data_IF_486663576761
#
_entry.id   IF_486663576761
#
_cell.length_a   1.000
_cell.length_b   1.000
_cell.length_c   1.000
_cell.angle_alpha   90.00
_cell.angle_beta   90.00
_cell.angle_gamma   90.00
#
_symmetry.space_group_name_H-M   'P 1'
#
loop_
_entity.id
_entity.type
_entity.pdbx_description
1 polymer ?
#
# COMPACT_ATOMS: atom_id res chain seq x y z
N UNK A 1 -6.29 -28.00 -6.84
CA UNK A 1 -6.71 -29.18 -6.68
C UNK A 1 -6.40 -29.84 -5.42
N UNK A 2 -7.70 -30.21 -4.78
CA UNK A 2 -7.39 -31.22 -3.20
C UNK A 2 -7.93 -32.25 -3.27
N UNK A 3 -7.19 -33.38 -2.11
CA UNK A 3 -8.16 -34.12 -2.10
C UNK A 3 -8.59 -34.51 -0.53
N UNK A 4 -10.10 -34.58 -0.05
CA UNK A 4 -9.86 -34.55 0.98
C UNK A 4 -11.47 -34.87 1.33
N UNK A 5 -11.61 -35.59 2.33
CA UNK A 5 -12.54 -36.24 3.21
C UNK A 5 -14.07 -35.25 3.02
N UNK A 6 -14.86 -35.85 2.55
CA UNK A 6 -16.18 -35.19 2.53
C UNK A 6 -16.91 -34.38 3.83
N UNK A 7 -16.79 -34.80 4.86
CA UNK A 7 -16.86 -34.50 6.59
C UNK A 7 -16.08 -33.51 6.36
N UNK A 8 -14.58 -33.75 6.06
CA UNK A 8 -13.71 -32.07 6.56
C UNK A 8 -13.87 -31.25 5.26
N UNK A 9 -14.71 -31.44 4.08
CA UNK A 9 -15.09 -30.32 3.34
C UNK A 9 -16.33 -29.71 3.86
N UNK A 10 -17.49 -30.55 4.72
CA UNK A 10 -18.67 -29.95 5.25
C UNK A 10 -18.14 -29.41 6.07
N UNK A 11 -17.28 -29.27 7.23
CA UNK A 11 -16.89 -28.88 8.56
C UNK A 11 -16.26 -27.37 7.86
N UNK A 12 -15.42 -27.19 6.99
CA UNK A 12 -14.84 -25.97 6.53
C UNK A 12 -15.84 -25.54 5.80
N UNK A 13 -17.02 -26.12 5.59
CA UNK A 13 -18.08 -25.31 4.90
C UNK A 13 -18.87 -24.26 6.17
N UNK A 14 -19.09 -25.40 7.41
CA UNK A 14 -19.88 -24.59 8.08
C UNK A 14 -19.05 -23.32 8.80
N UNK A 15 -17.24 -23.59 9.21
CA UNK A 15 -16.73 -23.00 9.61
C UNK A 15 -16.66 -21.64 9.19
N UNK A 16 -17.07 -21.40 7.52
CA UNK A 16 -16.81 -19.82 7.07
C UNK A 16 -18.01 -19.59 6.34
N UNK A 17 -19.33 -20.04 6.60
CA UNK A 17 -20.38 -19.91 6.80
C UNK A 17 -21.23 -19.80 5.27
N UNK A 18 -20.65 -21.08 4.68
CA UNK A 18 -21.06 -21.57 3.24
C UNK A 18 -21.72 -22.77 3.27
N UNK A 19 -23.05 -23.08 2.15
CA UNK A 19 -23.70 -24.33 2.51
C UNK A 19 -22.32 -25.33 1.85
N UNK A 20 -22.55 -26.62 1.74
CA UNK A 20 -22.06 -27.77 1.06
C UNK A 20 -22.43 -27.76 -0.24
N UNK A 21 -23.69 -27.32 -0.83
CA UNK A 21 -24.22 -26.76 -1.97
C UNK A 21 -23.49 -26.07 -3.02
N UNK A 22 -23.11 -24.56 -2.32
CA UNK A 22 -22.22 -23.90 -2.99
C UNK A 22 -21.07 -24.35 -3.38
N UNK A 23 -20.41 -25.22 -3.47
CA UNK A 23 -19.22 -26.31 -3.45
C UNK A 23 -19.24 -27.34 -4.05
N UNK A 24 -20.52 -27.16 -4.72
CA UNK A 24 -20.45 -29.10 -5.59
C UNK A 24 -19.75 -28.49 -6.80
N UNK A 25 -20.03 -27.60 -7.63
CA UNK A 25 -19.41 -27.35 -8.69
C UNK A 25 -17.98 -27.40 -8.86
N UNK A 26 -17.36 -27.47 -7.68
CA UNK A 26 -15.93 -27.41 -7.70
C UNK A 26 -15.32 -28.66 -7.12
N UNK A 27 -16.21 -30.02 -7.29
CA UNK A 27 -15.99 -30.98 -7.05
C UNK A 27 -15.81 -32.21 -8.32
N UNK A 28 -14.80 -31.65 -8.65
CA UNK A 28 -14.27 -32.46 -9.73
C UNK A 28 -14.16 -34.28 -9.80
N UNK A 29 -14.15 -34.90 -8.65
CA UNK A 29 -14.04 -36.21 -8.65
C UNK A 29 -14.89 -36.58 -7.57
N UNK A 30 -15.31 -38.11 -7.33
CA UNK A 30 -16.08 -38.32 -5.89
C UNK A 30 -15.58 -39.71 -5.72
N UNK A 31 -14.96 -40.19 -4.90
CA UNK A 31 -14.59 -41.93 -5.29
C UNK A 31 -14.67 -42.04 -3.55
N UNK A 32 -16.12 -42.63 -3.41
CA UNK A 32 -16.36 -42.90 -1.74
C UNK A 32 -16.62 -41.80 -1.18
N UNK A 33 -15.74 -41.79 0.13
CA UNK A 33 -15.61 -40.80 1.36
C UNK A 33 -14.38 -39.84 0.97
N UNK A 34 -13.45 -39.94 -0.24
CA UNK A 34 -12.66 -39.02 -0.93
C UNK A 34 -12.67 -37.82 -1.82
N UNK A 35 -13.16 -36.85 -1.92
CA UNK A 35 -13.39 -35.98 -3.01
C UNK A 35 -12.45 -35.42 -3.20
N UNK A 36 -12.05 -35.21 -4.50
CA UNK A 36 -11.08 -33.92 -5.24
C UNK A 36 -12.10 -32.72 -5.67
N UNK A 37 -11.53 -31.93 -4.93
CA UNK A 37 -11.96 -30.32 -5.17
C UNK A 37 -11.15 -29.27 -5.76
N UNK A 38 -11.79 -28.63 -6.85
CA UNK A 38 -10.72 -28.12 -7.61
C UNK A 38 -10.85 -26.47 -6.58
N UNK A 39 -10.16 -26.26 -6.08
CA UNK A 39 -9.60 -24.52 -5.53
C UNK A 39 -9.48 -23.59 -6.02
N UNK A 40 -9.26 -23.61 -7.32
CA UNK A 40 -8.99 -22.82 -8.40
C UNK A 40 -10.36 -22.19 -9.22
N UNK A 41 -11.68 -23.40 -9.02
CA UNK A 41 -12.57 -22.71 -9.53
C UNK A 41 -13.27 -21.23 -8.58
N UNK A 42 -13.97 -20.77 -9.93
CA UNK A 42 -14.90 -19.23 -9.85
C UNK A 42 -15.60 -19.24 -8.06
N UNK A 43 -16.23 -20.53 -8.67
CA UNK A 43 -17.46 -20.30 -7.28
C UNK A 43 -16.48 -21.30 -6.52
N UNK A 44 -15.35 -21.28 -5.57
CA UNK A 44 -14.47 -22.33 -4.90
C UNK A 44 -14.65 -21.02 -3.95
N UNK A 45 -15.42 -20.96 -2.81
CA UNK A 45 -15.22 -20.33 -1.70
C UNK A 45 -14.27 -20.55 -0.58
N UNK A 46 -13.05 -20.55 -1.39
CA UNK A 46 -11.50 -20.23 -0.71
C UNK A 46 -11.95 -18.94 0.51
N UNK A 47 -11.56 -18.60 1.38
CA UNK A 47 -11.65 -17.22 2.45
C UNK A 47 -10.68 -16.71 0.93
N UNK A 48 -11.05 -15.53 0.57
CA UNK A 48 -10.78 -14.81 -0.03
C UNK A 48 -10.31 -13.62 1.10
N UNK A 49 -9.22 -14.16 1.41
CA UNK A 49 -8.44 -13.02 2.65
C UNK A 49 -8.18 -12.41 1.65
N UNK A 50 -9.24 -11.07 1.21
CA UNK A 50 -9.38 -10.08 0.47
C UNK A 50 -8.02 -9.75 0.18
N UNK A 51 -7.97 -11.03 -1.24
CA UNK A 51 -7.08 -10.48 -2.40
C UNK A 51 -7.93 -10.05 -3.31
N UNK A 52 -8.61 -9.11 -3.12
CA UNK A 52 -9.07 -7.61 -3.97
C UNK A 52 -7.96 -7.59 -4.86
N UNK A 53 -8.39 -7.75 -6.13
CA UNK A 53 -7.61 -6.94 -6.59
C UNK A 53 -6.46 -5.53 -5.79
N UNK A 54 -4.96 -5.81 -5.85
CA UNK A 54 -4.67 -3.90 -5.07
C UNK A 54 -5.61 -3.27 -5.73
N UNK A 55 -6.45 -2.93 -5.23
CA UNK A 55 -7.33 -1.52 -6.11
C UNK A 55 -6.03 -0.74 -5.69
N UNK A 56 -5.27 0.57 -6.53
CA UNK A 56 -4.23 1.26 -6.45
C UNK A 56 -5.26 1.79 -5.77
N UNK A 57 -5.35 2.08 -4.45
CA UNK A 57 -5.87 2.92 -3.47
C UNK A 57 -5.46 4.31 -3.72
N UNK A 58 -6.29 4.92 -4.56
CA UNK A 58 -6.26 6.13 -5.66
C UNK A 58 -5.87 7.31 -4.43
N UNK A 59 -4.49 6.98 -4.31
CA UNK A 59 -3.97 7.96 -3.41
C UNK A 59 -4.04 9.25 -4.62
N UNK A 60 -4.63 10.61 -4.21
CA UNK A 60 -4.39 11.58 -5.12
C UNK A 60 -3.33 11.72 -5.66
N UNK A 61 -3.45 12.11 -6.95
CA UNK A 61 -2.24 12.09 -7.66
C UNK A 61 -1.56 13.73 -7.10
N UNK A 62 -0.61 13.43 -6.40
CA UNK A 62 0.17 14.70 -5.87
C UNK A 62 1.22 14.95 -6.38
N UNK A 63 1.68 14.32 -7.94
CA UNK A 63 2.64 14.19 -8.24
C UNK A 63 4.16 13.85 -7.70
N UNK A 64 5.11 13.52 -8.24
CA UNK A 64 5.78 13.01 -8.05
C UNK A 64 7.40 14.22 -7.53
N UNK A 65 7.64 13.98 -6.58
CA UNK A 65 8.18 14.77 -5.60
C UNK A 65 9.05 13.97 -4.16
N UNK A 66 9.44 15.16 -3.26
CA UNK A 66 9.95 15.56 -2.20
C UNK A 66 8.89 14.46 -1.18
N UNK A 67 7.81 15.57 -1.45
CA UNK A 67 6.52 14.77 -0.72
C UNK A 67 6.09 13.61 -0.87
N UNK A 68 6.26 12.85 -1.93
CA UNK A 68 5.97 11.42 -2.17
C UNK A 68 6.89 10.94 -1.60
N UNK A 69 7.98 10.99 -1.69
CA UNK A 69 8.85 10.06 -1.14
C UNK A 69 9.40 10.43 0.87
N UNK A 70 8.83 11.95 1.03
CA UNK A 70 8.69 12.00 2.80
C UNK A 70 7.28 10.88 2.99
N UNK A 71 6.17 11.14 2.25
CA UNK A 71 5.24 10.06 2.70
C UNK A 71 5.58 8.89 2.49
N UNK A 72 6.04 7.88 1.78
CA UNK A 72 6.82 6.52 1.75
C UNK A 72 7.38 6.46 3.14
N UNK A 73 8.04 7.51 3.65
CA UNK A 73 9.12 6.87 4.43
C UNK A 73 8.38 7.33 6.07
N UNK A 74 7.23 8.16 5.85
CA UNK A 74 6.54 8.33 6.97
C UNK A 74 5.66 6.75 6.97
N UNK A 75 5.25 6.07 5.80
CA UNK A 75 4.52 4.96 5.76
C UNK A 75 5.20 3.59 6.45
N UNK A 76 6.74 3.70 6.36
CA UNK A 76 7.47 2.51 7.04
C UNK A 76 7.74 2.77 8.74
N UNK A 77 7.13 4.06 9.07
CA UNK A 77 6.66 3.73 10.43
C UNK A 77 5.57 4.16 10.41
N UNK A 78 4.36 3.60 10.06
CA UNK A 78 3.28 3.02 10.42
C UNK A 78 2.12 4.28 10.51
N UNK A 79 2.93 5.58 10.04
CA UNK A 79 1.86 7.36 9.97
C UNK A 79 1.38 6.74 8.40
N UNK A 80 0.09 6.47 8.56
CA UNK A 80 -0.56 6.42 7.40
C UNK A 80 -1.21 7.44 6.77
N UNK A 81 -1.50 8.21 5.83
CA UNK A 81 -2.51 9.64 5.32
C UNK A 81 -3.50 8.88 4.88
N UNK A 82 -4.65 9.83 5.43
CA UNK A 82 -6.12 9.62 4.71
C UNK A 82 -6.09 10.36 3.52
N UNK A 83 -7.11 10.11 2.69
CA UNK A 83 -7.46 10.26 0.86
C UNK A 83 -7.30 12.18 1.37
N UNK A 84 -8.04 12.42 2.65
CA UNK A 84 -8.37 14.05 2.74
C UNK A 84 -7.48 15.10 4.20
N UNK A 85 -6.23 14.37 4.08
CA UNK A 85 -5.77 14.60 5.13
C UNK A 85 -4.78 15.72 4.97
N UNK A 86 -4.31 17.13 5.52
CA UNK A 86 -3.26 18.06 5.45
C UNK A 86 -1.88 17.52 5.33
N UNK A 87 -1.76 16.32 5.45
CA UNK A 87 -0.02 15.88 4.93
C UNK A 87 -0.37 15.70 3.60
N UNK A 88 -1.64 14.97 3.05
CA UNK A 88 -1.73 15.34 1.55
C UNK A 88 -1.26 16.27 0.81
N UNK A 89 -1.84 17.52 1.45
CA UNK A 89 -1.84 18.73 0.39
C UNK A 89 -0.47 19.51 0.81
N UNK A 90 -0.16 19.23 2.03
CA UNK A 90 1.59 19.02 2.02
C UNK A 90 2.30 18.97 1.24
N UNK A 91 2.54 17.47 1.47
CA UNK A 91 3.06 16.84 0.37
C UNK A 91 2.52 16.66 -1.10
N UNK A 92 1.93 17.41 -1.52
CA UNK A 92 1.71 18.22 -3.17
C UNK A 92 2.36 19.34 -3.13
N UNK A 93 2.01 20.35 -1.71
CA UNK A 93 2.61 21.47 -2.32
C UNK A 93 4.16 21.27 -2.12
N UNK A 94 5.27 20.17 -1.60
CA UNK A 94 6.39 19.96 -1.33
C UNK A 94 6.65 19.65 -2.81
N UNK A 95 6.12 18.56 -3.52
CA UNK A 95 5.94 18.09 -4.66
C UNK A 95 5.88 19.62 -6.05
N UNK A 96 4.87 20.07 -6.12
CA UNK A 96 4.77 21.24 -6.90
C UNK A 96 5.43 22.68 -6.51
N UNK A 97 6.06 22.56 -5.49
CA UNK A 97 7.52 23.74 -5.37
C UNK A 97 8.49 23.22 -5.45
N UNK A 98 8.69 22.06 -5.69
CA UNK A 98 9.95 21.24 -6.65
C UNK A 98 11.62 21.18 -5.24
N UNK A 99 12.23 20.26 -5.43
CA UNK A 99 13.40 20.04 -4.87
C UNK A 99 14.45 21.19 -4.47
N UNK A 100 14.80 22.52 -5.06
CA UNK A 100 15.65 23.21 -4.58
C UNK A 100 14.93 24.35 -3.14
N UNK A 101 13.05 24.38 -3.15
CA UNK A 101 12.42 25.20 -2.87
C UNK A 101 12.62 24.53 -1.60
N UNK A 102 12.48 22.71 -1.36
CA UNK A 102 12.24 22.06 -0.28
C UNK A 102 13.20 21.66 0.75
N UNK A 103 14.74 22.21 0.24
CA UNK A 103 16.04 22.32 1.10
C UNK A 103 16.08 23.66 1.40
N UNK A 104 15.43 24.91 0.77
CA UNK A 104 15.50 26.02 1.69
C UNK A 104 14.71 26.40 2.56
N UNK A 105 13.57 25.45 2.55
CA UNK A 105 12.49 25.55 3.49
C UNK A 105 12.10 24.44 4.76
N UNK A 106 13.26 23.58 4.93
CA UNK A 106 13.27 22.37 5.49
C UNK A 106 12.41 22.51 6.73
N UNK A 107 13.06 23.58 7.26
CA UNK A 107 12.54 24.39 9.07
C UNK A 107 10.97 24.63 8.09
N UNK A 108 10.02 24.90 7.71
CA UNK A 108 8.89 24.75 7.78
C UNK A 108 8.06 23.64 7.19
N UNK A 109 8.60 22.41 6.38
CA UNK A 109 8.61 21.38 6.35
C UNK A 109 8.43 20.61 8.01
N UNK A 110 9.49 20.97 8.44
CA UNK A 110 9.30 20.52 10.36
C UNK A 110 8.36 20.78 10.96
N UNK A 111 8.30 22.30 10.85
CA UNK A 111 6.69 22.60 11.42
C UNK A 111 5.46 22.38 11.57
N UNK A 112 5.18 21.85 10.02
CA UNK A 112 4.18 21.08 9.65
C UNK A 112 4.36 19.53 10.00
N UNK A 113 5.31 19.27 10.23
CA UNK A 113 5.26 17.62 11.02
C UNK A 113 4.98 17.75 12.28
N UNK A 114 5.82 18.99 12.83
CA UNK A 114 5.58 18.95 14.33
C UNK A 114 3.98 19.36 14.36
N UNK A 115 3.48 20.23 13.43
CA UNK A 115 1.54 20.32 13.62
C UNK A 115 1.02 19.33 13.81
N UNK A 116 0.92 18.28 12.99
CA UNK A 116 0.20 16.85 12.96
C UNK A 116 0.88 16.02 13.55
N UNK A 117 1.97 15.95 13.90
CA UNK A 117 2.22 15.10 15.51
C UNK A 117 1.79 15.50 16.75
N UNK A 118 1.51 17.00 17.07
CA UNK A 118 0.67 17.27 18.02
C UNK A 118 -0.44 17.49 18.15
N UNK A 119 -1.14 17.60 17.09
CA UNK A 119 -2.73 16.78 16.71
C UNK A 119 -2.95 15.32 16.38
N UNK A 120 -2.19 14.47 16.35
CA UNK A 120 -2.25 13.09 16.37
C UNK A 120 -1.86 13.03 18.18
N UNK A 121 -1.24 13.55 18.97
CA UNK A 121 -0.24 13.24 20.11
C UNK A 121 0.65 12.19 20.18
N UNK A 122 1.35 12.14 19.12
CA UNK A 122 2.40 11.49 18.19
C UNK A 122 3.73 12.06 18.84
N UNK A 123 4.93 11.61 19.65
CA UNK A 123 6.11 12.02 20.15
C UNK A 123 6.46 12.74 18.69
N UNK A 124 7.10 13.89 18.51
CA UNK A 124 8.03 14.45 17.79
C UNK A 124 9.10 14.85 18.44
N UNK A 125 10.59 14.40 17.33
CA UNK A 125 11.51 14.58 17.51
C UNK A 125 12.36 15.58 16.39
N UNK A 126 12.51 16.82 16.80
CA UNK A 126 12.79 17.53 15.29
C UNK A 126 14.18 17.09 14.98
N UNK A 127 14.74 16.49 15.57
CA UNK A 127 16.72 16.24 14.85
C UNK A 127 15.90 15.06 13.75
N UNK A 128 15.35 13.90 13.84
CA UNK A 128 14.69 12.95 13.12
C UNK A 128 13.87 13.58 12.27
N UNK A 129 13.17 14.30 12.58
CA UNK A 129 12.52 15.04 11.57
C UNK A 129 12.80 15.72 9.94
N UNK A 130 14.28 16.25 10.99
CA UNK A 130 15.19 16.90 9.70
C UNK A 130 15.43 15.89 9.02
N UNK A 131 16.27 14.88 9.57
CA UNK A 131 16.95 14.10 8.91
C UNK A 131 16.08 13.30 7.78
N UNK A 132 14.74 12.82 8.33
CA UNK A 132 13.87 12.13 7.27
C UNK A 132 13.57 12.89 6.31
N UNK A 133 12.99 14.51 6.19
CA UNK A 133 13.41 15.13 5.26
C UNK A 133 14.06 15.49 4.50
N UNK A 134 15.29 15.56 5.07
CA UNK A 134 16.66 15.50 4.06
C UNK A 134 16.41 14.33 2.96
N UNK A 135 16.52 13.14 3.79
CA UNK A 135 16.35 11.63 3.18
C UNK A 135 15.81 11.72 2.23
N UNK A 136 14.10 11.85 2.25
CA UNK A 136 13.13 12.44 1.37
C UNK A 136 13.69 13.16 0.16
N UNK A 137 14.17 14.54 0.26
CA UNK A 137 14.64 15.02 -1.27
C UNK A 137 16.05 14.70 -1.92
N UNK A 138 16.69 13.31 -0.85
CA UNK A 138 18.08 13.13 -1.61
C UNK A 138 17.26 11.88 -2.71
N UNK A 139 15.86 11.17 -2.18
CA UNK A 139 15.87 9.78 -2.83
C UNK A 139 15.06 10.55 -4.06
N UNK A 140 14.25 11.80 -3.97
CA UNK A 140 13.84 12.33 -4.57
C UNK A 140 14.45 12.87 -5.72
N UNK A 141 15.64 13.33 -5.59
CA UNK A 141 16.46 13.83 -6.75
C UNK A 141 17.18 12.90 -7.34
N UNK A 142 17.90 11.73 -6.54
CA UNK A 142 18.05 9.99 -7.12
C UNK A 142 17.04 10.15 -8.27
N UNK A 143 15.81 9.90 -7.94
CA UNK A 143 14.66 9.43 -8.98
C UNK A 143 14.73 10.54 -10.37
N UNK A 144 14.62 11.14 -9.97
CA UNK A 144 15.20 12.69 -11.10
C UNK A 144 15.86 12.58 -11.88
N UNK A 145 17.07 12.18 -11.31
CA UNK A 145 17.96 11.97 -12.13
C UNK A 145 18.37 10.84 -13.11
N UNK A 146 17.66 9.59 -12.18
CA UNK A 146 17.57 8.60 -12.97
C UNK A 146 16.40 9.00 -14.18
N UNK A 147 15.48 9.45 -14.23
CA UNK A 147 14.45 9.47 -14.85
C UNK A 147 15.25 10.19 -16.54
N UNK A 148 15.78 11.60 -16.08
CA UNK A 148 16.74 12.18 -17.14
C UNK A 148 17.36 11.05 -17.54
N UNK A 149 18.04 10.61 -17.13
CA UNK A 149 19.14 9.34 -17.60
C UNK A 149 18.51 8.51 -18.53
N UNK A 150 17.43 7.78 -18.17
CA UNK A 150 16.73 6.71 -19.28
C UNK A 150 16.17 7.61 -20.48
N UNK A 151 15.79 9.28 -20.12
CA UNK A 151 15.08 9.82 -21.21
C UNK A 151 16.20 10.00 -22.26
N UNK A 152 17.62 10.21 -21.59
CA UNK A 152 18.77 10.42 -22.64
C UNK A 152 19.25 9.29 -23.35
N UNK A 153 19.06 8.65 -22.41
CA UNK A 153 19.23 6.93 -23.87
C UNK A 153 18.11 6.57 -24.44
N UNK A 154 16.88 6.74 -24.28
CA UNK A 154 15.98 6.10 -25.25
C UNK A 154 15.82 6.55 -26.41
N UNK A 155 16.16 8.09 -26.54
CA UNK A 155 16.43 9.28 -27.64
C UNK A 155 17.96 9.14 -28.50
N UNK A 156 18.55 7.76 -28.06
CA UNK A 156 19.68 7.18 -28.84
C UNK A 156 19.79 5.82 -29.51
#
# INVERSE_FOLDING_TARGET
MIRTHKKYLEERCLERGYKLDDVMDCVVRKEGEIWTIDTSHVSYPSLKLDLEPKINKKTPNIGEGAGTELKKILSQFGIHSKANCSCMQRAKAMNDAGLSWCRENVNIICDWLKEESTKRNLPFFPYVAKKIIKLAIYRAEKKNKKILLDQAQKRK
#
